data_IF_737435125476
#
_entry.id   IF_737435125476
#
_cell.length_a   1.000
_cell.length_b   1.000
_cell.length_c   1.000
_cell.angle_alpha   90.00
_cell.angle_beta   90.00
_cell.angle_gamma   90.00
#
_symmetry.space_group_name_H-M   'P 1'
#
loop_
_entity.id
_entity.type
_entity.pdbx_description
1 polymer ?
#
# COMPACT_ATOMS: atom_id res chain seq x y z
N UNK A 1 -2.07 -8.12 3.92
CA UNK A 1 -1.31 -6.70 3.61
C UNK A 1 -0.15 -6.78 4.56
N UNK A 2 1.12 -7.94 4.28
CA UNK A 2 1.79 -7.79 5.24
C UNK A 2 2.92 -7.93 4.42
N UNK A 3 3.54 -7.87 3.26
CA UNK A 3 4.68 -8.00 2.63
C UNK A 3 5.73 -7.28 2.83
N UNK A 4 7.17 -7.60 3.93
CA UNK A 4 7.60 -6.43 4.09
C UNK A 4 8.87 -6.95 3.14
N UNK A 5 9.80 -6.49 2.44
CA UNK A 5 10.98 -6.55 1.81
C UNK A 5 11.85 -5.62 1.77
N UNK A 6 12.88 -5.93 1.63
CA UNK A 6 14.70 -5.29 1.51
C UNK A 6 14.62 -4.81 0.17
N UNK A 7 15.49 -3.83 -0.20
CA UNK A 7 16.34 -3.30 -0.98
C UNK A 7 16.28 -4.07 -2.25
N UNK A 8 17.24 -5.51 -1.76
CA UNK A 8 17.70 -6.53 -2.62
C UNK A 8 16.61 -7.34 -3.07
N UNK A 9 15.62 -7.51 -2.11
CA UNK A 9 14.28 -8.47 -2.30
C UNK A 9 13.81 -7.53 -3.74
N UNK A 10 13.21 -6.39 -3.31
CA UNK A 10 12.83 -5.00 -4.03
C UNK A 10 13.65 -5.30 -5.38
N UNK A 11 14.77 -5.24 -5.82
CA UNK A 11 15.70 -4.91 -6.79
C UNK A 11 15.40 -6.41 -7.77
N UNK A 12 15.20 -7.52 -6.86
CA UNK A 12 15.35 -8.71 -7.43
C UNK A 12 14.02 -9.02 -7.89
N UNK A 13 12.58 -8.22 -7.45
CA UNK A 13 11.63 -8.85 -7.58
C UNK A 13 11.53 -7.48 -9.28
N UNK A 14 12.10 -6.48 -9.40
CA UNK A 14 11.68 -5.89 -10.27
C UNK A 14 13.01 -5.88 -11.76
N UNK A 15 13.86 -6.58 -10.97
CA UNK A 15 14.49 -7.60 -12.67
C UNK A 15 13.70 -8.59 -13.12
N UNK A 16 12.86 -9.29 -12.42
CA UNK A 16 11.64 -9.98 -13.47
C UNK A 16 10.77 -9.52 -14.55
N UNK A 17 10.39 -8.24 -14.02
CA UNK A 17 9.38 -7.51 -14.73
C UNK A 17 10.61 -6.96 -15.71
N UNK A 18 11.89 -6.85 -15.83
CA UNK A 18 12.55 -6.20 -17.13
C UNK A 18 13.13 -5.10 -16.32
N UNK A 19 12.83 -4.74 -15.50
CA UNK A 19 13.62 -3.02 -14.95
C UNK A 19 14.77 -3.50 -14.25
N UNK A 20 16.19 -3.53 -15.10
CA UNK A 20 17.21 -3.64 -14.22
C UNK A 20 17.77 -2.29 -13.90
N UNK A 21 17.78 -2.51 -12.24
CA UNK A 21 18.60 -0.81 -11.96
C UNK A 21 19.36 -1.39 -10.54
N UNK A 22 20.27 -0.49 -10.37
CA UNK A 22 21.49 -0.75 -9.58
C UNK A 22 20.56 -0.64 -8.30
N UNK A 23 21.19 -1.37 -6.95
CA UNK A 23 20.53 -1.60 -5.98
C UNK A 23 20.73 -0.26 -5.15
N UNK A 24 21.90 0.69 -5.54
CA UNK A 24 21.95 2.05 -4.83
C UNK A 24 20.86 3.33 -5.49
N UNK A 25 20.90 2.70 -6.48
CA UNK A 25 19.29 3.60 -7.15
C UNK A 25 17.95 3.27 -6.45
N UNK A 26 17.88 1.67 -6.63
CA UNK A 26 16.36 0.89 -5.77
C UNK A 26 16.77 2.19 -4.48
N UNK A 27 17.43 1.93 -3.80
CA UNK A 27 17.35 2.36 -2.81
C UNK A 27 17.03 3.65 -2.40
N UNK A 28 17.89 4.78 -3.38
CA UNK A 28 17.63 6.25 -3.69
C UNK A 28 15.89 6.32 -3.59
N UNK A 29 15.51 5.77 -4.46
CA UNK A 29 13.75 5.79 -4.37
C UNK A 29 12.56 5.08 -3.73
N UNK A 30 13.64 4.28 -2.76
CA UNK A 30 13.01 4.25 -1.91
C UNK A 30 12.47 5.27 -0.38
N UNK A 31 13.92 5.44 -0.46
CA UNK A 31 14.32 7.05 0.37
C UNK A 31 13.01 8.14 0.19
N UNK A 32 13.16 8.15 -1.27
CA UNK A 32 12.02 9.53 -2.19
C UNK A 32 10.44 8.84 -1.09
N UNK A 33 10.25 7.32 -1.44
CA UNK A 33 8.79 7.20 -1.07
C UNK A 33 8.53 7.05 0.29
N UNK A 34 10.10 7.16 1.06
CA UNK A 34 9.52 7.18 2.64
C UNK A 34 9.53 8.98 2.98
N UNK A 35 10.13 9.60 2.41
CA UNK A 35 9.72 10.78 3.09
C UNK A 35 8.79 11.89 2.21
N UNK A 36 8.17 10.84 1.72
CA UNK A 36 6.48 11.06 0.89
C UNK A 36 5.30 10.50 1.55
N UNK A 37 6.20 9.97 2.62
CA UNK A 37 5.09 8.84 3.48
C UNK A 37 4.80 8.07 2.75
N UNK A 38 4.98 7.22 1.41
CA UNK A 38 4.00 6.09 1.00
C UNK A 38 4.95 4.83 1.42
N UNK A 39 5.49 4.92 2.20
CA UNK A 39 6.48 3.66 2.49
C UNK A 39 7.06 3.99 3.87
N UNK A 40 7.35 2.78 4.78
CA UNK A 40 7.27 3.01 5.86
C UNK A 40 8.91 1.37 6.20
N UNK A 41 9.58 1.98 7.18
CA UNK A 41 10.46 0.64 7.46
C UNK A 41 9.93 0.28 8.48
N UNK A 42 9.37 -1.11 8.05
CA UNK A 42 8.57 -1.82 9.18
C UNK A 42 9.16 -2.71 9.79
N UNK A 43 10.48 -3.07 9.33
CA UNK A 43 11.71 -3.88 10.64
C UNK A 43 12.65 -3.68 10.51
N UNK A 44 13.84 -3.65 11.01
CA UNK A 44 15.24 -3.49 11.16
C UNK A 44 16.15 -4.59 11.48
N UNK A 45 16.27 -5.79 10.48
CA UNK A 45 17.55 -6.74 11.32
C UNK A 45 18.73 -6.29 11.44
N UNK A 46 20.25 -6.16 12.22
CA UNK A 46 21.56 -6.48 12.23
C UNK A 46 21.48 -8.33 11.96
N UNK A 47 22.66 -8.48 11.20
CA UNK A 47 23.26 -9.40 11.23
C UNK A 47 24.85 -9.34 10.74
N UNK A 48 25.51 -9.74 11.57
CA UNK A 48 27.14 -9.48 11.37
C UNK A 48 27.72 -7.84 11.31
N UNK A 49 27.11 -7.22 11.91
CA UNK A 49 27.74 -5.49 11.40
C UNK A 49 26.74 -4.84 10.54
N UNK A 50 26.11 -5.79 9.33
CA UNK A 50 25.55 -5.31 8.42
C UNK A 50 24.19 -4.84 8.86
N UNK A 51 23.37 -3.76 8.55
CA UNK A 51 21.90 -3.35 8.67
C UNK A 51 21.12 -3.91 7.79
N UNK A 52 19.75 -4.64 7.58
CA UNK A 52 18.89 -4.51 6.65
C UNK A 52 17.53 -3.85 6.82
N UNK A 53 17.55 -2.99 6.48
CA UNK A 53 16.31 -2.81 6.33
C UNK A 53 14.85 -3.07 5.62
N UNK A 54 13.38 -3.26 6.12
CA UNK A 54 12.51 -4.11 5.26
C UNK A 54 11.36 -2.72 5.44
N UNK A 55 10.90 -3.04 4.70
CA UNK A 55 9.88 -1.81 3.48
C UNK A 55 8.57 -2.46 3.61
N UNK A 56 7.62 -1.44 3.78
CA UNK A 56 5.97 -1.78 3.90
C UNK A 56 5.57 -0.50 3.30
N UNK A 57 4.31 -0.60 2.45
CA UNK A 57 3.48 0.22 2.63
C UNK A 57 2.89 1.15 3.49
N UNK A 58 3.29 2.07 3.49
CA UNK A 58 2.27 3.06 4.76
C UNK A 58 0.91 2.92 4.02
N UNK A 59 0.22 2.67 4.99
CA UNK A 59 -1.32 2.82 5.28
C UNK A 59 -1.84 4.46 5.42
N UNK A 60 -0.70 5.42 5.91
CA UNK A 60 -0.84 6.31 6.00
C UNK A 60 -0.98 7.76 5.17
N UNK A 61 -2.21 8.25 4.60
CA UNK A 61 -2.56 8.64 3.90
C UNK A 61 -2.31 10.41 4.38
N UNK A 62 -1.99 10.77 5.53
CA UNK A 62 -1.64 12.08 6.01
C UNK A 62 -0.31 12.64 6.79
N UNK A 63 -0.27 13.81 6.85
CA UNK A 63 0.96 14.09 7.80
C UNK A 63 0.64 14.23 9.39
N UNK A 64 -0.44 13.55 9.64
CA UNK A 64 -0.50 13.05 10.99
C UNK A 64 0.03 11.52 12.03
N UNK A 65 0.90 11.51 12.65
CA UNK A 65 1.56 10.83 13.08
C UNK A 65 0.19 9.52 14.02
N UNK A 66 -0.03 8.40 13.68
CA UNK A 66 -1.10 7.81 14.38
C UNK A 66 -0.46 7.74 15.99
N UNK A 67 -0.98 7.59 17.10
CA UNK A 67 -0.77 6.71 18.31
C UNK A 67 -0.45 5.51 18.29
N UNK A 68 0.71 5.21 18.72
CA UNK A 68 0.96 4.08 19.25
C UNK A 68 0.01 3.29 19.16
N UNK A 69 -1.39 3.20 20.18
CA UNK A 69 -2.67 2.13 20.95
C UNK A 69 -3.20 2.17 19.62
N UNK A 70 -3.39 3.08 18.34
CA UNK A 70 -4.07 2.95 17.69
C UNK A 70 -4.98 2.08 17.12
N UNK A 71 -4.12 0.70 16.65
CA UNK A 71 -4.89 -0.05 16.26
C UNK A 71 -5.47 -0.85 17.42
N UNK A 72 -4.84 -1.30 18.67
CA UNK A 72 -5.83 -1.36 19.49
C UNK A 72 -7.01 -0.13 19.99
N UNK A 73 -6.93 0.69 20.02
CA UNK A 73 -8.47 1.57 20.42
C UNK A 73 -9.27 1.68 19.10
N UNK A 74 -9.11 1.30 18.30
CA UNK A 74 -10.14 1.31 17.10
C UNK A 74 -9.94 -0.19 16.58
N UNK A 75 -9.79 -1.34 16.71
CA UNK A 75 -9.84 -2.54 16.02
C UNK A 75 -11.23 -3.26 16.10
N UNK A 76 -12.25 -2.65 16.68
CA UNK A 76 -13.39 -2.83 16.68
C UNK A 76 -14.29 -2.54 15.50
N UNK A 77 -13.65 -1.05 15.39
CA UNK A 77 -14.13 -0.19 14.48
C UNK A 77 -13.54 -0.59 12.99
N UNK A 78 -12.68 -0.68 13.18
CA UNK A 78 -11.43 -1.40 11.33
C UNK A 78 -12.11 -2.96 11.53
N UNK A 79 -12.71 -3.74 12.32
CA UNK A 79 -12.93 -4.73 11.86
C UNK A 79 -14.58 -5.03 11.20
N UNK A 80 -15.44 -4.31 11.78
CA UNK A 80 -16.39 -3.88 11.03
C UNK A 80 -16.51 -2.87 10.42
N UNK A 81 -16.10 -2.17 10.06
CA UNK A 81 -15.90 -0.99 8.64
C UNK A 81 -15.23 -1.88 7.66
N UNK A 82 -13.90 -3.03 7.78
CA UNK A 82 -13.47 -3.97 6.92
C UNK A 82 -14.61 -4.74 6.68
N UNK A 83 -15.68 -5.51 6.80
CA UNK A 83 -16.58 -6.58 7.14
C UNK A 83 -18.13 -5.48 5.98
N UNK A 84 -18.13 -4.18 5.99
CA UNK A 84 -18.80 -3.26 5.40
C UNK A 84 -18.38 -3.28 3.74
N UNK A 85 -16.64 -2.92 3.57
CA UNK A 85 -15.79 -2.34 2.64
C UNK A 85 -16.33 -4.01 1.83
N UNK A 86 -15.98 -5.03 2.84
CA UNK A 86 -15.67 -6.35 2.01
C UNK A 86 -17.12 -6.26 0.93
N UNK A 87 -18.41 -6.19 1.16
CA UNK A 87 -19.56 -6.39 0.89
C UNK A 87 -19.46 -5.53 -0.23
N UNK A 88 -18.92 -4.70 -0.02
CA UNK A 88 -18.79 -3.21 -1.43
C UNK A 88 -17.79 -3.85 -1.99
N UNK A 89 -16.88 -4.16 -1.81
CA UNK A 89 -15.92 -4.72 -2.98
C UNK A 89 -16.17 -6.21 -3.43
N UNK A 90 -16.92 -7.44 -2.89
CA UNK A 90 -17.76 -8.26 -4.16
C UNK A 90 -19.04 -7.58 -4.86
N UNK A 91 -19.16 -6.43 -4.44
CA UNK A 91 -20.33 -6.28 -5.62
C UNK A 91 -19.37 -5.32 -6.70
N UNK A 92 -18.42 -4.74 -6.77
CA UNK A 92 -17.33 -4.26 -7.55
C UNK A 92 -16.85 -5.15 -8.30
N UNK A 93 -16.28 -6.00 -7.44
CA UNK A 93 -15.30 -7.72 -8.65
C UNK A 93 -15.70 -7.79 -9.71
N UNK A 94 -17.37 -8.05 -10.20
CA UNK A 94 -17.69 -8.60 -11.46
C UNK A 94 -18.05 -7.55 -12.63
N UNK A 95 -17.80 -6.63 -12.35
CA UNK A 95 -17.61 -4.68 -12.90
C UNK A 95 -16.25 -4.65 -13.57
N UNK A 96 -15.21 -5.25 -12.73
CA UNK A 96 -13.76 -4.41 -12.97
C UNK A 96 -13.18 -5.67 -14.18
N UNK A 97 -13.61 -6.95 -13.73
CA UNK A 97 -13.18 -7.56 -14.57
C UNK A 97 -13.22 -7.88 -16.42
N UNK A 98 -14.36 -6.90 -16.64
CA UNK A 98 -14.65 -7.46 -18.21
C UNK A 98 -14.31 -5.98 -19.65
N UNK A 99 -12.75 -5.45 -18.93
CA UNK A 99 -12.30 -4.89 -19.57
C UNK A 99 -11.55 -6.14 -20.51
N UNK A 100 -11.79 -6.14 -22.14
CA UNK A 100 -11.32 -7.01 -23.39
C UNK A 100 -9.75 -6.85 -23.43
N UNK A 101 -8.77 -6.86 -22.77
CA UNK A 101 -7.57 -7.18 -23.05
C UNK A 101 -6.54 -7.89 -21.67
N UNK A 102 -6.33 -9.10 -21.87
CA UNK A 102 -5.28 -9.73 -20.60
C UNK A 102 -4.97 -8.93 -19.72
N UNK A 103 -5.36 -8.53 -18.57
CA UNK A 103 -4.90 -8.06 -17.59
C UNK A 103 -4.50 -8.85 -16.30
N UNK A 104 -3.75 -8.63 -15.87
CA UNK A 104 -3.21 -9.58 -14.34
C UNK A 104 -4.58 -9.52 -13.24
N UNK A 105 -4.28 -10.36 -12.04
CA UNK A 105 -4.87 -10.29 -11.10
C UNK A 105 -4.70 -8.83 -10.06
N UNK A 106 -3.33 -8.11 -10.34
CA UNK A 106 -3.41 -7.27 -9.68
C UNK A 106 -3.31 -6.31 -9.82
N UNK A 107 -3.61 -5.92 -11.84
CA UNK A 107 -4.43 -4.88 -12.03
C UNK A 107 -5.71 -4.76 -11.86
N UNK A 108 -6.69 -5.61 -11.78
CA UNK A 108 -7.93 -5.35 -11.23
C UNK A 108 -8.01 -4.82 -9.45
N UNK A 109 -6.85 -5.57 -8.75
CA UNK A 109 -6.66 -5.11 -7.73
C UNK A 109 -6.41 -3.56 -7.85
N UNK A 110 -5.62 -3.13 -8.52
CA UNK A 110 -5.19 -2.13 -8.96
C UNK A 110 -6.13 -1.30 -9.37
N UNK A 111 -7.28 -1.26 -9.91
CA UNK A 111 -9.05 -0.69 -10.26
C UNK A 111 -9.35 -0.86 -9.82
N UNK A 112 -9.68 -1.48 -8.65
CA UNK A 112 -10.62 -1.63 -7.14
C UNK A 112 -10.24 -0.57 -6.60
N UNK A 113 -9.01 -0.17 -6.32
CA UNK A 113 -8.57 -0.10 -5.19
C UNK A 113 -8.77 1.76 -5.84
N UNK A 114 -8.23 2.44 -6.96
CA UNK A 114 -8.62 3.30 -7.40
C UNK A 114 -9.80 3.78 -7.85
N UNK A 115 -10.95 3.27 -8.33
CA UNK A 115 -12.42 3.67 -8.08
C UNK A 115 -12.47 3.60 -6.04
N UNK A 116 -12.36 3.18 -5.12
CA UNK A 116 -12.75 2.99 -3.94
C UNK A 116 -12.12 4.41 -3.72
N UNK A 117 -10.64 4.83 -3.95
CA UNK A 117 -9.98 5.64 -3.76
C UNK A 117 -11.25 7.57 -4.11
N UNK A 118 -11.34 7.69 -5.64
CA UNK A 118 -12.04 8.26 -6.36
C UNK A 118 -13.33 8.30 -4.99
N UNK A 119 -14.19 7.41 -4.72
CA UNK A 119 -15.47 7.66 -4.39
C UNK A 119 -14.94 8.37 -2.85
N UNK A 120 -13.61 7.73 -1.72
CA UNK A 120 -13.86 8.08 -0.70
C UNK A 120 -13.75 9.76 -1.00
N UNK A 121 -12.69 10.33 -1.72
CA UNK A 121 -12.40 11.45 -1.81
C UNK A 121 -13.55 12.15 -1.93
N UNK A 122 -14.55 12.10 -2.88
CA UNK A 122 -15.72 12.42 -3.53
C UNK A 122 -16.70 12.47 -2.22
N UNK A 123 -16.39 11.82 -1.37
CA UNK A 123 -17.62 11.66 -0.15
C UNK A 123 -16.94 12.69 0.82
N UNK A 124 -15.72 12.75 0.95
CA UNK A 124 -14.78 13.52 1.65
C UNK A 124 -14.90 15.30 1.85
N UNK A 125 -15.35 15.60 0.45
CA UNK A 125 -15.00 16.84 -0.32
C UNK A 125 -16.04 17.02 -0.23
N UNK A 126 -17.78 16.64 -0.65
CA UNK A 126 -18.98 16.35 -0.34
C UNK A 126 -19.47 16.78 1.09
N UNK A 127 -18.62 16.50 2.50
CA UNK A 127 -19.05 16.78 4.13
C UNK A 127 -18.04 17.90 4.36
N UNK A 128 -17.28 18.18 3.38
CA UNK A 128 -16.15 19.27 3.85
C UNK A 128 -16.53 21.03 3.30
N UNK A 129 -17.48 20.65 2.29
CA UNK A 129 -18.69 21.56 1.97
C UNK A 129 -20.14 22.26 2.39
N UNK A 130 -19.93 21.82 3.51
CA UNK A 130 -20.77 22.42 4.67
C UNK A 130 -20.32 23.20 5.92
#
# INVERSE_FOLDING_TARGET
YHQTLSADQISTALKKFGYKKALTTVRHHLEILKNSGLIEIARIEESRGAITKFYSTSTKLLDFQTPDNFDATYSKIIDNTSTKIEKILKTLGPKTSKSNNKKSAEYSQYLVMEIMNRAMTNVLEKSSTK
#
